data_IF_859852037116
#
_entry.id   IF_859852037116
#
_cell.length_a   1.000
_cell.length_b   1.000
_cell.length_c   1.000
_cell.angle_alpha   90.00
_cell.angle_beta   90.00
_cell.angle_gamma   90.00
#
_symmetry.space_group_name_H-M   'P 1'
#
loop_
_entity.id
_entity.type
_entity.pdbx_description
1 polymer ?
#
# COMPACT_ATOMS: atom_id res chain seq x y z
N UNK A 1 -8.71 1.00 -9.48
CA UNK A 1 -7.49 1.71 -9.85
C UNK A 1 -6.85 1.15 -10.84
N UNK A 2 -6.05 1.34 -11.30
CA UNK A 2 -4.52 0.97 -12.02
C UNK A 2 -3.32 1.17 -11.01
N UNK A 3 -2.65 0.65 -11.49
CA UNK A 3 -1.01 1.01 -11.71
C UNK A 3 0.32 1.23 -12.90
N UNK A 4 0.82 1.49 -13.15
CA UNK A 4 1.77 1.13 -13.94
C UNK A 4 3.56 1.30 -13.62
N UNK A 5 4.17 -0.07 -14.20
CA UNK A 5 5.52 0.03 -13.97
C UNK A 5 6.23 -1.00 -14.62
N UNK A 6 7.48 -0.78 -15.63
CA UNK A 6 7.80 -2.02 -16.32
C UNK A 6 8.45 -3.53 -15.21
N UNK A 7 7.52 -4.22 -15.55
CA UNK A 7 7.77 -5.52 -15.04
C UNK A 7 8.83 -6.31 -15.52
N UNK A 8 9.28 -6.36 -16.92
CA UNK A 8 9.77 -7.21 -17.50
C UNK A 8 10.72 -6.28 -18.01
N UNK A 9 11.14 -5.25 -17.79
CA UNK A 9 12.65 -4.56 -18.13
C UNK A 9 12.50 -4.24 -19.40
N UNK A 10 11.47 -3.99 -20.13
CA UNK A 10 11.40 -3.85 -21.88
C UNK A 10 11.39 -2.12 -21.84
N UNK A 11 11.48 -1.36 -20.88
CA UNK A 11 11.32 0.05 -21.32
C UNK A 11 9.94 0.88 -21.44
N UNK A 12 9.02 -0.41 -21.36
CA UNK A 12 7.50 -0.11 -21.14
C UNK A 12 6.36 -0.40 -20.05
N UNK A 13 5.34 0.24 -19.20
CA UNK A 13 4.72 -0.07 -18.73
C UNK A 13 3.79 -1.02 -18.93
N UNK A 14 3.85 -1.99 -17.99
CA UNK A 14 3.04 -2.92 -17.95
C UNK A 14 1.62 -2.59 -16.80
N UNK A 15 0.39 -2.88 -17.03
CA UNK A 15 -0.55 -2.77 -16.00
C UNK A 15 -0.84 -3.23 -14.80
N UNK A 16 -1.19 -3.22 -14.05
CA UNK A 16 -2.15 -3.66 -12.63
C UNK A 16 -3.15 -3.30 -12.31
N UNK A 17 -3.67 -4.18 -11.83
CA UNK A 17 -5.39 -3.92 -11.87
C UNK A 17 -6.22 -4.89 -10.95
N UNK A 18 -5.95 -4.45 -9.72
CA UNK A 18 -7.77 -5.13 -8.98
C UNK A 18 -8.69 -4.71 -9.13
N UNK A 19 -9.71 -6.29 -9.29
CA UNK A 19 -11.33 -6.20 -9.74
C UNK A 19 -11.87 -7.01 -8.77
N UNK A 20 -13.51 -6.91 -8.56
CA UNK A 20 -14.41 -6.81 -7.79
C UNK A 20 -14.10 -8.23 -7.96
N UNK A 21 -13.99 -9.24 -8.98
CA UNK A 21 -14.23 -10.84 -8.74
C UNK A 21 -13.01 -11.35 -7.88
N UNK A 22 -12.17 -10.59 -6.89
CA UNK A 22 -11.28 -10.99 -6.09
C UNK A 22 -9.77 -11.40 -6.25
N UNK A 23 -9.69 -10.45 -7.81
CA UNK A 23 -8.39 -11.17 -8.53
C UNK A 23 -7.60 -9.62 -8.72
N UNK A 24 -6.50 -9.93 -8.20
CA UNK A 24 -5.27 -9.01 -9.39
C UNK A 24 -4.08 -9.65 -10.37
N UNK A 25 -4.76 -8.69 -11.12
CA UNK A 25 -4.05 -9.24 -12.33
C UNK A 25 -2.21 -8.59 -13.14
N UNK A 26 -1.63 -8.43 -13.69
CA UNK A 26 -0.55 -7.92 -14.20
C UNK A 26 -0.60 -8.32 -15.21
N UNK A 27 -0.94 -7.31 -16.58
CA UNK A 27 -0.64 -7.25 -18.07
C UNK A 27 0.45 -6.72 -18.31
N UNK A 28 1.22 -7.50 -19.04
CA UNK A 28 2.56 -7.09 -19.72
C UNK A 28 1.68 -6.13 -20.62
N UNK A 29 2.85 -5.24 -21.76
CA UNK A 29 2.23 -4.16 -22.83
C UNK A 29 1.92 -4.80 -23.58
N UNK A 30 2.38 -6.02 -23.95
CA UNK A 30 1.67 -6.50 -25.39
C UNK A 30 0.35 -7.20 -25.18
N UNK A 31 -0.38 -6.85 -23.96
CA UNK A 31 -1.28 -7.48 -23.74
C UNK A 31 -1.71 -9.32 -23.30
N UNK A 32 -0.65 -9.62 -22.94
CA UNK A 32 -0.48 -10.91 -22.44
C UNK A 32 -0.08 -10.79 -21.11
N UNK A 33 -0.98 -11.83 -20.00
CA UNK A 33 -1.00 -12.00 -18.65
C UNK A 33 0.37 -12.50 -18.19
N UNK A 34 0.84 -11.76 -17.10
CA UNK A 34 1.96 -12.21 -16.54
C UNK A 34 2.19 -13.75 -15.66
N UNK A 35 3.32 -14.48 -16.17
CA UNK A 35 3.72 -15.79 -15.29
C UNK A 35 2.70 -15.42 -13.99
N UNK A 36 2.16 -16.56 -13.14
CA UNK A 36 2.21 -16.39 -11.90
C UNK A 36 0.22 -15.85 -11.59
N UNK A 37 -0.15 -14.73 -12.62
CA UNK A 37 -1.45 -13.81 -12.46
C UNK A 37 -2.68 -14.48 -13.12
N UNK A 38 -3.65 -14.32 -12.76
CA UNK A 38 -3.96 -13.27 -11.76
C UNK A 38 -3.62 -14.32 -10.08
N UNK A 39 -3.60 -13.43 -9.84
CA UNK A 39 -3.44 -13.50 -8.22
C UNK A 39 -4.94 -13.54 -7.20
N UNK A 40 -5.28 -14.61 -6.51
CA UNK A 40 -7.16 -14.15 -5.88
C UNK A 40 -6.55 -14.16 -4.49
N UNK A 41 -7.08 -13.17 -4.18
CA UNK A 41 -7.46 -12.69 -2.17
C UNK A 41 -8.97 -13.40 -2.32
N UNK A 42 -9.07 -12.82 -0.88
CA UNK A 42 -10.29 -13.29 -0.53
C UNK A 42 -11.30 -12.59 -0.76
N UNK A 43 -11.50 -11.41 -0.83
CA UNK A 43 -12.49 -10.84 -1.39
C UNK A 43 -12.15 -9.22 -2.38
N UNK A 44 -12.91 -8.69 -3.07
CA UNK A 44 -12.60 -7.36 -3.86
C UNK A 44 -11.65 -6.56 -3.53
N UNK A 45 -10.76 -5.85 -4.27
CA UNK A 45 -9.91 -5.05 -4.50
C UNK A 45 -10.47 -3.76 -5.15
N UNK A 46 -11.11 -3.23 -4.13
CA UNK A 46 -11.27 -1.76 -4.57
C UNK A 46 -10.37 -0.86 -3.90
N UNK A 47 -9.38 -0.97 -3.49
CA UNK A 47 -8.15 0.03 -3.40
C UNK A 47 -7.05 0.06 -4.65
N UNK A 48 -6.89 1.33 -5.12
CA UNK A 48 -6.27 1.33 -6.38
C UNK A 48 -4.50 0.74 -5.86
N UNK A 49 -4.30 -0.22 -6.37
CA UNK A 49 -2.87 -0.99 -6.04
C UNK A 49 -1.55 -0.05 -6.51
N UNK A 50 -0.63 0.31 -6.11
CA UNK A 50 0.85 0.56 -6.29
C UNK A 50 1.77 -0.15 -6.15
N UNK A 51 3.14 0.22 -6.92
CA UNK A 51 4.18 -0.60 -7.04
C UNK A 51 5.07 0.29 -6.57
N UNK A 52 5.73 -0.58 -5.59
CA UNK A 52 7.60 -0.08 -5.25
C UNK A 52 8.40 -0.82 -5.82
N UNK A 53 9.74 -0.14 -5.61
CA UNK A 53 11.05 -1.05 -5.86
C UNK A 53 11.66 -1.71 -4.41
N UNK A 54 11.31 -2.99 -3.99
CA UNK A 54 12.20 -3.46 -2.65
C UNK A 54 13.01 -4.17 -3.19
N UNK A 55 14.53 -3.77 -2.74
CA UNK A 55 15.49 -4.28 -2.80
C UNK A 55 15.77 -4.93 -4.62
N UNK A 56 15.69 -4.18 -5.10
CA UNK A 56 15.69 -3.61 -6.70
C UNK A 56 14.63 -5.01 -7.70
N UNK A 57 13.38 -4.94 -6.69
CA UNK A 57 12.33 -6.15 -6.91
C UNK A 57 10.90 -5.29 -7.49
N UNK A 58 10.59 -5.45 -8.20
CA UNK A 58 9.12 -4.64 -7.91
C UNK A 58 7.97 -5.61 -7.55
N UNK A 59 7.27 -4.81 -6.59
CA UNK A 59 6.67 -5.48 -5.80
C UNK A 59 5.03 -4.74 -5.86
N UNK A 60 3.98 -5.43 -5.64
CA UNK A 60 2.80 -4.96 -5.82
C UNK A 60 2.03 -4.94 -4.59
N UNK A 61 1.39 -3.86 -4.52
CA UNK A 61 0.42 -3.27 -2.92
C UNK A 61 -0.48 -3.03 -2.99
N UNK A 62 -1.51 -3.87 -2.64
CA UNK A 62 -3.20 -3.25 -2.46
C UNK A 62 -3.99 -3.55 -1.02
N UNK A 63 -4.94 -2.96 -0.87
CA UNK A 63 -5.42 -3.17 0.13
C UNK A 63 -6.68 -3.60 -0.48
N UNK A 64 -7.38 -4.93 0.39
CA UNK A 64 -8.49 -5.97 0.31
C UNK A 64 -9.35 -5.79 0.88
N UNK A 65 -11.17 -6.00 0.72
CA UNK A 65 -11.85 -6.39 1.59
C UNK A 65 -12.18 -7.35 2.18
N UNK A 66 -11.44 -8.18 2.28
CA UNK A 66 -11.01 -9.37 3.44
C UNK A 66 -10.39 -8.94 4.35
N UNK A 67 -10.23 -7.83 4.97
CA UNK A 67 -9.65 -7.48 5.66
C UNK A 67 -8.00 -7.53 5.94
N UNK A 68 -7.29 -7.98 4.93
CA UNK A 68 -5.75 -7.71 4.44
C UNK A 68 -5.45 -7.09 3.26
N UNK A 69 -4.57 -6.58 3.90
CA UNK A 69 -3.23 -5.56 3.15
C UNK A 69 -2.27 -6.80 2.36
N UNK A 70 -2.13 -6.27 1.34
CA UNK A 70 -1.20 -7.63 0.32
C UNK A 70 0.01 -7.11 -0.01
N UNK A 71 0.93 -7.87 -0.16
CA UNK A 71 2.28 -7.63 -1.15
C UNK A 71 2.36 -8.69 -1.78
N UNK A 72 2.36 -8.52 -3.26
CA UNK A 72 2.55 -9.65 -3.92
C UNK A 72 3.97 -9.40 -4.90
N UNK A 73 4.82 -10.20 -5.26
CA UNK A 73 5.44 -10.07 -5.89
C UNK A 73 5.54 -10.49 -7.63
N UNK A 74 6.50 -10.39 -8.25
CA UNK A 74 6.12 -9.65 -10.01
C UNK A 74 5.96 -11.17 -10.18
N UNK A 75 6.10 -12.60 -10.02
CA UNK A 75 6.07 -13.40 -10.40
C UNK A 75 4.80 -14.45 -9.63
N UNK A 76 3.78 -13.45 -9.09
CA UNK A 76 2.72 -13.60 -8.55
C UNK A 76 3.28 -14.53 -7.23
N UNK A 77 4.15 -14.67 -6.82
CA UNK A 77 3.85 -15.15 -5.88
C UNK A 77 3.89 -14.11 -4.30
N UNK A 78 3.21 -14.69 -3.04
CA UNK A 78 2.46 -13.84 -1.70
C UNK A 78 4.39 -13.64 -1.29
N UNK A 79 4.48 -11.82 -1.30
CA UNK A 79 5.33 -11.19 -0.44
C UNK A 79 5.19 -11.52 1.25
N UNK A 80 4.02 -11.16 1.72
CA UNK A 80 3.47 -11.03 2.70
C UNK A 80 2.01 -10.21 2.64
N UNK A 81 1.57 -10.62 3.74
CA UNK A 81 0.04 -10.43 4.38
C UNK A 81 0.08 -9.47 5.54
N UNK A 82 -0.37 -7.98 5.49
CA UNK A 82 -0.59 -7.53 6.90
C UNK A 82 -2.40 -7.40 7.63
N UNK A 83 -2.65 -8.66 8.56
CA UNK A 83 -4.28 -8.86 8.99
C UNK A 83 -4.39 -6.88 9.67
N UNK A 84 -5.92 -6.72 9.29
CA UNK A 84 -6.41 -5.10 9.86
C UNK A 84 -7.71 -6.28 10.66
N UNK A 85 -8.74 -4.81 10.98
CA UNK A 85 -9.77 -5.35 11.44
C UNK A 85 -11.10 -5.03 11.25
N UNK A 86 -10.39 -4.58 9.84
CA UNK A 86 -11.84 -4.57 8.98
C UNK A 86 -11.28 -3.98 7.59
N UNK A 87 -11.71 -3.84 6.25
CA UNK A 87 -11.42 -3.59 4.84
C UNK A 87 -10.69 -2.58 4.60
N UNK A 88 -9.38 -2.87 3.99
CA UNK A 88 -8.29 -1.60 3.47
C UNK A 88 -8.41 -1.39 2.19
N UNK A 89 -9.35 -0.16 2.38
CA UNK A 89 -9.89 0.55 0.85
C UNK A 89 -8.84 1.57 0.20
N UNK A 90 -8.35 1.94 1.53
CA UNK A 90 -7.07 3.21 1.01
C UNK A 90 -5.83 2.85 0.11
N UNK A 91 -5.58 3.70 -0.63
CA UNK A 91 -3.90 2.91 -1.95
C UNK A 91 -3.21 2.99 -0.98
N UNK A 92 -2.22 2.20 -0.85
CA UNK A 92 -0.58 2.70 -0.32
C UNK A 92 0.22 3.38 -0.55
N UNK A 93 0.69 3.98 0.15
CA UNK A 93 1.76 5.30 0.39
C UNK A 93 3.32 4.95 0.81
N UNK A 94 3.73 5.19 -0.24
CA UNK A 94 5.35 5.34 -0.06
C UNK A 94 6.52 6.31 0.37
N UNK A 95 7.37 5.81 1.59
CA UNK A 95 8.12 6.92 1.76
C UNK A 95 9.51 6.23 1.82
N UNK A 96 10.33 6.46 1.30
CA UNK A 96 12.08 6.18 0.76
C UNK A 96 12.56 7.10 1.74
N UNK A 97 13.21 6.31 3.08
CA UNK A 97 14.21 6.76 4.11
C UNK A 97 15.34 6.10 3.87
N UNK A 98 16.86 6.93 3.71
CA UNK A 98 17.87 6.12 4.69
C UNK A 98 17.74 4.52 3.33
N UNK A 99 17.38 5.16 1.96
CA UNK A 99 17.36 3.28 1.15
C UNK A 99 16.53 2.20 1.28
N UNK A 100 15.79 3.04 2.34
CA UNK A 100 14.57 1.81 2.44
C UNK A 100 13.41 1.97 2.34
N UNK A 101 12.45 1.33 1.92
CA UNK A 101 10.77 1.94 1.25
C UNK A 101 10.12 1.63 2.51
N UNK A 102 9.29 2.75 3.30
CA UNK A 102 8.31 2.42 4.03
C UNK A 102 6.91 2.16 3.27
N UNK A 103 5.74 1.58 3.74
CA UNK A 103 4.95 1.25 3.31
C UNK A 103 3.51 1.79 3.88
N UNK A 104 2.63 2.69 3.88
CA UNK A 104 1.54 3.41 4.69
C UNK A 104 0.39 3.19 4.18
N UNK A 105 -0.65 2.85 4.63
CA UNK A 105 -2.22 2.09 4.20
C UNK A 105 -2.92 2.80 5.31
N UNK A 106 -4.40 3.08 5.38
CA UNK A 106 -5.29 3.02 6.36
C UNK A 106 -5.58 1.95 6.30
N UNK A 107 -6.97 1.74 7.26
CA UNK A 107 -7.91 0.72 7.10
C UNK A 107 -9.22 1.22 7.50
N UNK A 108 -10.78 0.38 7.19
CA UNK A 108 -11.87 0.74 7.79
C UNK A 108 -12.13 0.71 9.43
N UNK A 109 -11.36 0.04 10.12
CA UNK A 109 -10.88 -0.51 11.54
C UNK A 109 -10.49 1.07 12.42
N UNK A 110 -10.74 2.12 11.45
CA UNK A 110 -9.72 3.54 12.09
C UNK A 110 -8.40 3.28 13.00
N UNK A 111 -7.62 2.93 11.27
CA UNK A 111 -5.90 2.92 12.22
C UNK A 111 -5.17 2.93 10.79
N UNK A 112 -4.14 3.82 11.27
CA UNK A 112 -3.20 3.50 10.36
C UNK A 112 -2.69 2.73 10.24
N UNK A 113 -2.02 2.24 9.67
CA UNK A 113 -0.72 0.98 9.68
C UNK A 113 0.83 1.83 8.74
N UNK A 114 2.17 0.99 9.18
CA UNK A 114 2.99 1.40 8.40
C UNK A 114 3.73 0.15 8.88
N UNK A 115 4.51 -0.39 7.63
CA UNK A 115 5.39 -1.41 7.15
C UNK A 115 6.76 -1.25 6.62
N UNK A 116 7.63 -2.28 6.84
CA UNK A 116 8.27 -1.98 6.27
C UNK A 116 8.38 -2.71 4.83
N UNK A 117 9.65 -3.45 3.79
CA UNK A 117 9.41 -4.10 2.91
C UNK A 117 9.04 -5.27 3.04
N UNK A 118 9.07 -6.26 4.11
CA UNK A 118 9.17 -7.30 4.46
C UNK A 118 7.78 -7.43 5.38
N UNK A 119 7.11 -6.60 5.45
CA UNK A 119 6.11 -6.64 6.20
C UNK A 119 5.91 -6.57 7.68
N UNK A 120 7.07 -6.04 7.84
CA UNK A 120 6.75 -5.88 9.50
C UNK A 120 6.77 -4.59 10.16
N UNK A 121 5.94 -4.51 11.09
CA UNK A 121 5.10 -3.09 12.06
C UNK A 121 6.41 -1.92 12.38
N UNK A 122 6.79 -0.91 11.54
CA UNK A 122 7.26 0.41 12.22
C UNK A 122 7.21 0.60 13.69
N UNK A 123 8.21 0.59 14.17
CA UNK A 123 7.96 1.22 15.98
C UNK A 123 6.77 2.16 15.85
N UNK A 124 6.11 2.41 16.96
CA UNK A 124 5.21 3.13 17.54
C UNK A 124 3.60 3.05 16.00
N UNK A 125 4.33 2.23 15.36
CA UNK A 125 2.78 1.75 14.19
C UNK A 125 2.38 0.16 14.96
N UNK A 126 1.23 -0.05 14.19
CA UNK A 126 0.00 0.64 13.69
C UNK A 126 -0.68 2.01 14.93
N UNK A 127 -1.23 2.80 13.99
CA UNK A 127 -1.96 4.02 15.22
C UNK A 127 -3.77 4.40 14.90
N UNK A 128 -4.24 4.28 16.06
CA UNK A 128 -5.15 4.11 16.25
C UNK A 128 -5.93 5.54 16.12
N UNK A 129 -6.74 5.76 15.16
CA UNK A 129 -7.20 7.27 15.23
C UNK A 129 -9.31 7.10 14.98
N UNK A 130 -9.96 8.34 15.18
CA UNK A 130 -11.12 8.38 15.21
C UNK A 130 -11.98 8.30 13.62
N UNK A 131 -12.34 7.13 12.96
CA UNK A 131 -12.70 6.76 11.91
C UNK A 131 -11.97 6.28 10.90
N UNK A 132 -12.72 5.93 9.81
CA UNK A 132 -12.02 4.98 8.57
C UNK A 132 -11.28 5.96 7.69
N UNK A 133 -9.82 5.11 7.16
CA UNK A 133 -9.06 5.95 6.34
C UNK A 133 -9.46 5.36 5.11
N UNK A 134 -10.03 6.14 4.26
CA UNK A 134 -10.73 5.52 2.52
C UNK A 134 -9.66 6.15 1.79
N UNK A 135 -8.85 7.06 2.08
CA UNK A 135 -7.90 7.59 1.28
C UNK A 135 -6.35 7.33 1.80
N UNK A 136 -5.55 7.77 0.75
CA UNK A 136 -3.87 7.58 0.74
C UNK A 136 -3.51 8.20 1.96
N UNK A 137 -2.46 8.65 2.23
CA UNK A 137 -1.85 9.60 3.33
C UNK A 137 -0.30 10.25 2.71
N UNK A 138 -0.11 11.27 3.15
CA UNK A 138 0.52 11.69 2.25
C UNK A 138 2.08 12.42 3.09
N UNK A 139 3.14 12.45 3.00
CA UNK A 139 4.04 12.76 3.30
C UNK A 139 4.67 14.62 3.09
N UNK A 140 4.84 14.98 4.32
CA UNK A 140 5.39 16.21 4.51
C UNK A 140 6.22 16.82 5.57
N UNK A 141 7.73 17.61 5.31
CA UNK A 141 8.31 17.78 6.46
C UNK A 141 7.05 19.32 6.77
N UNK A 142 6.66 19.32 8.20
CA UNK A 142 5.07 20.09 8.40
C UNK A 142 6.35 21.18 9.69
N UNK A 143 6.96 20.79 10.20
CA UNK A 143 7.61 21.71 11.57
C UNK A 143 8.90 22.01 11.25
N UNK A 144 9.68 21.90 10.16
CA UNK A 144 10.87 22.39 9.53
C UNK A 144 12.12 21.47 9.88
N UNK A 145 12.30 20.36 10.70
CA UNK A 145 13.05 19.52 11.35
C UNK A 145 14.21 18.88 10.52
N UNK A 146 13.98 18.42 9.10
CA UNK A 146 14.23 18.02 8.29
C UNK A 146 13.42 16.70 8.02
N UNK A 147 12.63 16.05 8.79
CA UNK A 147 11.64 14.42 8.87
C UNK A 147 10.72 14.41 8.51
N UNK A 148 9.89 13.92 7.70
CA UNK A 148 8.50 14.00 6.96
C UNK A 148 7.71 13.04 8.19
N UNK A 149 5.97 14.22 8.52
CA UNK A 149 5.80 13.45 8.79
C UNK A 149 4.50 13.08 7.97
N UNK A 150 4.05 12.21 8.65
CA UNK A 150 2.57 11.34 8.04
C UNK A 150 1.02 12.31 8.43
N UNK A 151 0.45 12.34 6.88
CA UNK A 151 -0.68 12.89 7.00
C UNK A 151 -1.56 12.30 6.98
N UNK A 152 -3.17 12.55 7.68
CA UNK A 152 -3.89 11.03 7.39
C UNK A 152 -5.17 12.32 7.33
N UNK A 153 -6.46 12.08 6.32
CA UNK A 153 -7.37 12.63 6.97
C UNK A 153 -8.86 11.38 7.02
N UNK A 154 -9.46 11.82 8.03
CA UNK A 154 -11.01 10.35 8.49
C UNK A 154 -11.98 10.86 8.06
N UNK A 155 -12.79 9.68 7.52
CA UNK A 155 -13.81 9.91 7.33
C UNK A 155 -15.18 11.04 8.32
N UNK A 156 -14.20 10.68 9.72
CA UNK A 156 -15.30 11.66 10.91
C UNK A 156 -14.72 13.38 10.48
N UNK A 157 -14.39 13.43 9.54
CA UNK A 157 -13.25 14.64 9.21
C UNK A 157 -12.16 15.62 10.07
N UNK A 158 -11.22 14.49 10.39
CA UNK A 158 -10.18 15.03 11.10
C UNK A 158 -9.14 15.03 10.24
N UNK A 159 -8.05 16.02 9.97
CA UNK A 159 -6.96 15.95 9.61
C UNK A 159 -6.07 16.00 10.88
N UNK A 160 -5.19 14.89 10.44
CA UNK A 160 -4.19 14.16 11.55
C UNK A 160 -2.56 14.13 11.17
N UNK A 161 -1.84 14.72 11.86
CA UNK A 161 -0.30 14.70 11.50
C UNK A 161 0.35 13.80 12.54
N UNK A 162 1.44 12.73 12.25
CA UNK A 162 1.82 11.79 13.05
C UNK A 162 3.99 12.30 12.52
N UNK A 163 4.65 11.95 13.45
CA UNK A 163 5.72 11.91 13.20
C UNK A 163 6.14 10.24 12.86
N UNK A 164 7.31 9.67 11.99
CA UNK A 164 7.91 8.88 11.98
C UNK A 164 7.42 7.76 12.68
N UNK A 165 7.48 8.17 14.33
CA UNK A 165 7.95 7.11 15.11
C UNK A 165 5.92 6.71 16.14
N UNK A 166 4.74 7.29 15.27
CA UNK A 166 3.85 7.44 15.47
C UNK A 166 3.26 8.19 16.68
N UNK A 167 3.98 8.93 17.26
CA UNK A 167 3.28 10.05 17.73
C UNK A 167 2.88 11.50 16.99
N UNK A 168 1.85 11.98 18.04
CA UNK A 168 1.38 13.23 17.01
C UNK A 168 2.21 14.15 17.13
N UNK A 169 1.90 15.26 15.85
CA UNK A 169 2.87 16.16 15.88
C UNK A 169 2.24 17.49 16.85
#
# INVERSE_FOLDING_TARGET
GVALADFNGNGKDDIVVGTDEDNMYLIYDDGTLAPGFPYTVGDKIQAAPSVADIGGEKVIFTGCNDNNFYAINSDGSLRFTVPTGDKVQSSPSFLDLNGETYIFFGSNDDTIYAVDGDGNSLSGWPVAVNGTIGGSVVFSDLDNDGDPEVVAATDAGDILAFNLDGSYV
#
